data_IF_001293687801
#
_entry.id   IF_001293687801
#
_cell.length_a   1.000
_cell.length_b   1.000
_cell.length_c   1.000
_cell.angle_alpha   90.00
_cell.angle_beta   90.00
_cell.angle_gamma   90.00
#
_symmetry.space_group_name_H-M   'P 1'
#
loop_
_entity.id
_entity.type
_entity.pdbx_description
1 polymer ?
#
# COMPACT_ATOMS: atom_id res chain seq x y z
N UNK A 1 -36.74 -2.62 -40.40
CA UNK A 1 -36.15 -3.15 -39.12
C UNK A 1 -35.67 -2.23 -38.76
N UNK A 2 -36.08 -1.84 -37.04
CA UNK A 2 -36.40 -0.09 -36.70
C UNK A 2 -34.69 0.08 -36.28
N UNK A 3 -34.18 1.24 -37.21
CA UNK A 3 -33.16 2.23 -36.19
C UNK A 3 -34.03 2.16 -34.88
N UNK A 4 -33.21 1.63 -33.88
CA UNK A 4 -33.02 2.20 -32.46
C UNK A 4 -32.04 3.63 -32.75
N UNK A 5 -32.73 4.84 -32.87
CA UNK A 5 -32.61 5.75 -32.38
C UNK A 5 -32.66 5.98 -31.25
N UNK A 6 -32.20 5.92 -30.48
CA UNK A 6 -31.95 5.97 -28.62
C UNK A 6 -31.79 7.43 -28.78
N UNK A 7 -33.00 8.03 -28.67
CA UNK A 7 -33.13 8.98 -28.27
C UNK A 7 -32.57 9.51 -27.22
N UNK A 8 -31.22 10.05 -27.20
CA UNK A 8 -30.69 9.96 -25.96
C UNK A 8 -31.64 11.84 -25.30
N UNK A 9 -32.05 11.47 -24.44
CA UNK A 9 -32.77 12.29 -23.85
C UNK A 9 -31.91 13.52 -23.33
N UNK A 10 -31.69 14.75 -24.01
CA UNK A 10 -30.81 15.44 -23.38
C UNK A 10 -30.85 15.86 -21.56
N UNK A 11 -31.46 15.41 -21.24
CA UNK A 11 -30.99 14.98 -19.20
C UNK A 11 -30.59 13.97 -19.16
N UNK A 12 -30.61 13.01 -20.13
CA UNK A 12 -29.79 11.48 -19.76
C UNK A 12 -28.39 11.97 -19.52
N UNK A 13 -28.08 12.61 -20.91
CA UNK A 13 -26.81 12.82 -20.81
C UNK A 13 -25.88 13.76 -20.20
N UNK A 14 -27.10 14.91 -19.51
CA UNK A 14 -26.17 15.54 -18.77
C UNK A 14 -26.48 14.54 -16.98
N UNK A 15 -27.16 14.25 -16.72
CA UNK A 15 -27.11 13.22 -15.58
C UNK A 15 -25.62 11.98 -15.68
N UNK A 16 -25.65 11.89 -17.21
CA UNK A 16 -24.22 10.86 -17.62
C UNK A 16 -23.42 11.82 -17.27
N UNK A 17 -23.17 13.01 -17.89
CA UNK A 17 -21.34 13.91 -17.20
C UNK A 17 -21.48 13.93 -15.95
N UNK A 18 -22.77 14.05 -15.32
CA UNK A 18 -22.48 14.60 -14.07
C UNK A 18 -21.94 13.47 -12.96
N UNK A 19 -22.27 11.87 -13.32
CA UNK A 19 -22.35 10.73 -12.43
C UNK A 19 -20.99 10.89 -13.14
N UNK A 20 -20.13 10.98 -14.01
CA UNK A 20 -18.49 10.83 -14.58
C UNK A 20 -17.77 12.06 -13.67
N UNK A 21 -18.36 12.73 -13.63
CA UNK A 21 -17.86 14.34 -12.59
C UNK A 21 -17.47 13.62 -11.61
N UNK A 22 -18.67 13.07 -10.76
CA UNK A 22 -18.38 12.66 -9.24
C UNK A 22 -17.60 11.48 -9.31
N UNK A 23 -17.62 10.44 -9.93
CA UNK A 23 -16.66 9.21 -10.15
C UNK A 23 -15.20 9.51 -10.33
N UNK A 24 -14.63 10.61 -11.34
CA UNK A 24 -13.50 11.12 -11.46
C UNK A 24 -13.33 12.36 -10.06
N UNK A 25 -13.41 12.56 -9.48
CA UNK A 25 -13.68 13.17 -8.48
C UNK A 25 -13.48 12.75 -7.20
N UNK A 26 -14.20 11.69 -6.72
CA UNK A 26 -14.37 9.80 -6.04
C UNK A 26 -13.06 9.65 -6.19
N UNK A 27 -12.24 9.23 -7.48
CA UNK A 27 -10.97 8.88 -7.86
C UNK A 27 -9.89 9.31 -7.57
N UNK A 28 -9.68 10.65 -8.23
CA UNK A 28 -9.30 11.69 -7.50
C UNK A 28 -8.51 11.25 -5.95
N UNK A 29 -9.64 11.19 -5.03
CA UNK A 29 -9.21 10.95 -3.71
C UNK A 29 -9.20 9.89 -3.21
N UNK A 30 -9.45 8.80 -3.42
CA UNK A 30 -8.79 7.43 -3.13
C UNK A 30 -7.65 7.23 -3.92
N UNK A 31 -7.40 7.90 -5.04
CA UNK A 31 -6.07 7.38 -5.22
C UNK A 31 -4.83 8.27 -4.43
N UNK A 32 -5.20 9.50 -3.87
CA UNK A 32 -4.45 10.21 -3.40
C UNK A 32 -4.56 9.80 -1.69
N UNK A 33 -5.45 9.09 -1.47
CA UNK A 33 -5.29 8.33 -0.28
C UNK A 33 -4.48 7.10 -0.16
N UNK A 34 -4.47 5.99 -1.26
CA UNK A 34 -3.54 4.98 -1.34
C UNK A 34 -2.37 5.51 -1.16
N UNK A 35 -1.97 6.74 -2.15
CA UNK A 35 -0.54 7.22 -2.20
C UNK A 35 0.09 7.36 -0.95
N UNK A 36 -0.94 7.71 0.00
CA UNK A 36 -0.70 8.61 1.61
C UNK A 36 -0.19 7.20 2.57
N UNK A 37 -1.41 6.69 2.20
CA UNK A 37 -1.27 5.57 3.32
C UNK A 37 -0.44 3.96 2.74
N UNK A 38 -0.29 3.83 1.86
CA UNK A 38 1.01 2.43 1.17
C UNK A 38 1.77 2.59 1.54
N UNK A 39 2.99 4.28 1.88
CA UNK A 39 4.20 4.46 2.61
C UNK A 39 4.02 4.18 3.56
N UNK A 40 2.81 4.85 4.40
CA UNK A 40 2.96 4.65 6.02
C UNK A 40 3.01 3.35 6.39
N UNK A 41 1.98 2.29 5.86
CA UNK A 41 1.69 0.68 6.16
C UNK A 41 3.05 0.35 5.96
N UNK A 42 3.88 0.32 5.01
CA UNK A 42 5.27 0.16 4.85
C UNK A 42 6.18 0.38 6.27
N UNK A 43 5.68 1.78 6.19
CA UNK A 43 7.06 2.33 7.32
C UNK A 43 7.05 2.13 8.49
N UNK A 44 5.25 1.67 8.86
CA UNK A 44 5.14 1.14 10.25
C UNK A 44 5.28 -0.32 10.05
N UNK A 45 4.60 -1.01 8.72
CA UNK A 45 5.33 -2.69 9.41
C UNK A 45 6.44 -3.51 9.05
N UNK A 46 7.33 -2.44 7.83
CA UNK A 46 8.33 -3.35 7.50
C UNK A 46 9.61 -2.73 8.13
N UNK A 47 9.86 -1.32 7.91
CA UNK A 47 10.88 -0.30 8.17
C UNK A 47 10.96 -0.51 9.58
N UNK A 48 10.25 0.16 10.59
CA UNK A 48 9.82 0.21 12.77
C UNK A 48 10.37 -1.23 12.79
N UNK A 49 9.77 -2.42 12.24
CA UNK A 49 9.46 -3.32 12.77
C UNK A 49 10.67 -4.24 12.39
N UNK A 50 11.62 -4.10 11.77
CA UNK A 50 12.98 -4.15 10.99
C UNK A 50 13.84 -3.97 12.45
N UNK A 51 13.69 -2.17 12.01
CA UNK A 51 14.56 -1.45 12.87
C UNK A 51 14.70 -1.66 14.28
N UNK A 52 13.12 -2.01 14.92
CA UNK A 52 12.90 -2.71 16.35
C UNK A 52 13.58 -4.10 16.84
N UNK A 53 13.59 -4.96 15.91
CA UNK A 53 14.21 -6.21 15.93
C UNK A 53 15.25 -6.11 15.95
N UNK A 54 16.50 -4.99 14.89
CA UNK A 54 17.92 -4.79 15.28
C UNK A 54 18.18 -4.13 16.54
N UNK A 55 17.20 -3.05 16.80
CA UNK A 55 17.33 -2.16 18.29
C UNK A 55 17.69 -2.76 19.69
N UNK A 56 16.45 -3.75 19.46
CA UNK A 56 16.03 -4.18 20.99
C UNK A 56 17.40 -6.15 21.11
N UNK A 57 17.57 -5.99 20.19
CA UNK A 57 18.81 -7.05 20.07
C UNK A 57 18.10 -8.60 20.00
N UNK A 58 17.00 -8.33 19.80
CA UNK A 58 16.65 -9.68 18.81
C UNK A 58 17.23 -10.62 18.06
N UNK A 59 17.95 -9.63 17.06
CA UNK A 59 18.45 -10.31 16.30
C UNK A 59 19.67 -11.21 16.83
N UNK A 60 20.48 -10.75 17.59
CA UNK A 60 21.83 -11.30 18.51
C UNK A 60 21.25 -12.20 19.67
N UNK A 61 19.88 -12.14 19.87
CA UNK A 61 19.53 -13.29 20.99
C UNK A 61 19.22 -14.49 20.09
N UNK A 62 18.67 -13.98 18.77
CA UNK A 62 18.34 -15.55 17.50
C UNK A 62 19.22 -16.44 17.27
N UNK A 63 20.54 -15.24 16.91
CA UNK A 63 22.12 -15.64 16.51
C UNK A 63 22.17 -16.59 18.06
N UNK A 64 21.96 -16.37 18.58
CA UNK A 64 22.62 -16.76 20.29
C UNK A 64 22.01 -18.23 20.32
N UNK A 65 20.63 -18.07 19.78
CA UNK A 65 19.54 -19.49 20.18
C UNK A 65 20.02 -20.57 19.06
N UNK A 66 20.49 -20.12 17.47
CA UNK A 66 20.58 -21.26 16.61
C UNK A 66 22.05 -21.51 16.87
N UNK A 67 22.82 -21.29 18.21
CA UNK A 67 24.03 -22.47 18.48
C UNK A 67 25.36 -22.63 17.81
N UNK A 68 25.45 -21.53 17.00
CA UNK A 68 26.81 -21.46 16.13
C UNK A 68 27.68 -20.51 16.79
N UNK A 69 27.84 -19.88 18.12
CA UNK A 69 28.08 -18.55 18.44
C UNK A 69 29.82 -18.93 18.56
N UNK A 70 29.97 -19.80 18.19
CA UNK A 70 32.11 -20.52 18.52
C UNK A 70 31.68 -19.68 17.06
N UNK A 71 31.43 -20.09 15.97
CA UNK A 71 31.97 -19.73 14.51
C UNK A 71 32.16 -18.14 14.43
N UNK A 72 31.00 -17.75 15.13
CA UNK A 72 31.04 -16.27 15.16
C UNK A 72 32.15 -15.10 15.72
N UNK A 73 32.41 -15.85 16.96
CA UNK A 73 33.36 -15.18 18.10
C UNK A 73 34.96 -15.61 17.66
N UNK A 74 35.00 -16.54 16.65
CA UNK A 74 36.42 -16.86 16.35
C UNK A 74 37.26 -16.29 15.36
N UNK A 75 36.18 -15.60 14.55
CA UNK A 75 36.60 -14.50 13.42
C UNK A 75 37.35 -13.07 14.29
N UNK A 76 36.85 -12.90 15.43
CA UNK A 76 38.13 -11.43 16.06
C UNK A 76 39.04 -11.88 16.66
N UNK A 77 39.68 -12.86 16.85
CA UNK A 77 41.24 -13.18 16.71
C UNK A 77 42.12 -13.26 15.88
#
# INVERSE_FOLDING_TARGET
MAAEETSLDPQLERQVETIRNLVDSYMRIVTKTIRDLVPKAIMFLIVNKVSEFLRDGDLLANLYQLGDTVSVLSFTS
#
